data_IF_850886545450
#
_entry.id   IF_850886545450
#
_cell.length_a   1.000
_cell.length_b   1.000
_cell.length_c   1.000
_cell.angle_alpha   90.00
_cell.angle_beta   90.00
_cell.angle_gamma   90.00
#
_symmetry.space_group_name_H-M   'P 1'
#
loop_
_entity.id
_entity.type
_entity.pdbx_description
1 polymer ?
#
# COMPACT_ATOMS: atom_id res chain seq x y z
N UNK A 1 26.48 16.22 -0.77
CA UNK A 1 24.77 17.29 -0.33
C UNK A 1 23.70 16.86 -1.14
N UNK A 2 24.07 15.45 -1.86
CA UNK A 2 22.18 14.83 -2.27
C UNK A 2 21.75 13.84 -1.24
N UNK A 3 22.22 13.40 -0.37
CA UNK A 3 21.93 12.14 0.92
C UNK A 3 20.57 13.04 1.02
N UNK A 4 20.55 14.63 1.69
CA UNK A 4 20.08 15.50 2.38
C UNK A 4 18.84 15.24 1.69
N UNK A 5 18.95 15.68 0.41
CA UNK A 5 17.70 16.25 -0.89
C UNK A 5 17.03 14.74 -1.11
N UNK A 6 17.56 13.40 -0.68
CA UNK A 6 16.93 12.18 -1.33
C UNK A 6 16.14 11.73 -0.32
N UNK A 7 16.29 11.84 0.80
CA UNK A 7 16.29 11.55 2.31
C UNK A 7 14.82 12.40 3.02
N UNK A 8 15.03 13.79 2.35
CA UNK A 8 13.40 14.98 2.64
C UNK A 8 13.11 14.38 1.51
N UNK A 9 12.77 14.13 0.31
CA UNK A 9 12.03 14.02 -0.59
C UNK A 9 11.31 13.00 -0.08
N UNK A 10 11.99 11.26 0.52
CA UNK A 10 11.44 10.43 1.15
C UNK A 10 10.55 11.07 1.88
N UNK A 11 10.97 11.98 3.02
CA UNK A 11 10.33 11.68 4.15
C UNK A 11 8.96 12.51 3.85
N UNK A 12 8.97 13.19 2.73
CA UNK A 12 7.92 13.98 2.26
C UNK A 12 7.16 13.43 1.68
N UNK A 13 7.35 12.49 1.03
CA UNK A 13 6.52 11.36 0.24
C UNK A 13 5.76 10.44 1.20
N UNK A 14 6.61 10.23 2.29
CA UNK A 14 5.90 9.17 3.51
C UNK A 14 4.84 9.85 3.82
N UNK A 15 5.25 10.93 4.60
CA UNK A 15 4.01 11.99 5.12
C UNK A 15 3.28 11.75 4.20
N UNK A 16 2.83 12.19 3.10
CA UNK A 16 2.10 12.74 1.95
C UNK A 16 1.12 11.70 2.37
N UNK A 17 1.71 10.29 1.73
CA UNK A 17 1.18 8.97 1.71
C UNK A 17 0.57 9.33 3.24
N UNK A 18 0.85 9.07 4.69
CA UNK A 18 0.58 9.21 5.71
C UNK A 18 -0.82 10.13 6.07
N UNK A 19 -0.60 11.69 5.99
CA UNK A 19 -2.13 11.88 5.59
C UNK A 19 -3.06 11.39 5.03
N UNK A 20 -2.83 10.53 3.67
CA UNK A 20 -4.01 10.22 2.74
C UNK A 20 -3.62 9.51 3.55
N UNK A 21 -3.58 8.21 3.42
CA UNK A 21 -4.06 7.15 4.33
C UNK A 21 -4.97 7.61 5.68
N UNK A 22 -4.74 8.95 6.67
CA UNK A 22 -5.33 8.88 7.48
C UNK A 22 -6.57 9.53 7.08
N UNK A 23 -6.85 10.71 6.01
CA UNK A 23 -8.20 11.30 5.48
C UNK A 23 -8.77 10.04 4.58
N UNK A 24 -8.51 8.87 4.46
CA UNK A 24 -9.19 8.11 3.97
C UNK A 24 -10.00 6.86 4.94
N UNK A 25 -9.07 6.76 5.91
CA UNK A 25 -9.81 5.71 7.60
C UNK A 25 -10.80 6.98 7.65
N UNK A 26 -10.56 8.38 7.92
CA UNK A 26 -11.97 9.24 8.59
C UNK A 26 -13.12 9.20 7.64
N UNK A 27 -12.94 9.13 6.40
CA UNK A 27 -13.87 9.23 5.24
C UNK A 27 -14.44 7.56 5.32
N UNK A 28 -13.81 6.87 5.31
CA UNK A 28 -14.41 5.29 5.38
C UNK A 28 -15.41 4.89 6.82
N UNK A 29 -15.05 5.95 7.83
CA UNK A 29 -15.36 5.33 9.65
C UNK A 29 -16.60 6.21 9.64
N UNK A 30 -16.85 7.31 8.58
CA UNK A 30 -17.56 8.65 8.38
C UNK A 30 -19.03 8.00 7.65
N UNK A 31 -18.27 7.25 6.73
CA UNK A 31 -19.34 6.45 5.78
C UNK A 31 -19.91 5.76 5.94
N UNK A 32 -19.39 4.69 6.78
CA UNK A 32 -19.73 3.76 7.68
C UNK A 32 -20.61 3.91 8.88
N UNK A 33 -20.41 4.97 9.49
CA UNK A 33 -21.61 5.46 10.19
C UNK A 33 -22.25 6.18 10.48
N UNK A 34 -22.71 6.56 8.78
CA UNK A 34 -23.65 7.57 7.93
C UNK A 34 -24.58 6.12 7.62
N UNK A 35 -23.75 5.56 6.86
CA UNK A 35 -24.75 3.92 6.41
C UNK A 35 -25.21 3.23 7.91
N UNK A 36 -24.76 3.10 9.36
CA UNK A 36 -25.44 2.38 10.05
C UNK A 36 -26.38 3.47 10.62
N UNK A 37 -26.62 4.69 10.77
CA UNK A 37 -27.61 5.25 11.36
C UNK A 37 -28.69 4.94 10.22
N UNK A 38 -28.49 5.18 8.82
CA UNK A 38 -29.73 4.95 8.00
C UNK A 38 -30.27 3.74 7.81
N UNK A 39 -29.31 2.62 8.01
CA UNK A 39 -29.96 1.27 8.11
C UNK A 39 -28.99 0.44 9.26
N UNK A 40 -29.52 -0.37 10.12
CA UNK A 40 -28.62 -0.97 10.98
C UNK A 40 -28.36 -2.14 10.16
N UNK A 41 -29.05 -2.88 8.69
CA UNK A 41 -28.64 -3.94 7.96
C UNK A 41 -27.36 -4.19 7.45
N UNK A 42 -27.18 -2.49 7.29
CA UNK A 42 -25.11 -2.12 6.92
C UNK A 42 -24.12 -2.73 7.39
N UNK A 43 -24.75 -3.11 8.81
CA UNK A 43 -23.77 -3.71 9.73
C UNK A 43 -22.97 -4.92 9.40
N UNK A 44 -23.65 -6.01 9.18
CA UNK A 44 -23.18 -7.28 8.73
C UNK A 44 -21.80 -6.94 7.71
N UNK A 45 -22.40 -6.30 6.27
CA UNK A 45 -21.62 -6.19 5.49
C UNK A 45 -20.31 -5.36 6.05
N UNK A 46 -20.34 -4.33 6.69
CA UNK A 46 -19.45 -3.56 7.07
C UNK A 46 -18.51 -4.25 8.00
N UNK A 47 -18.91 -5.26 9.16
CA UNK A 47 -18.21 -6.05 10.02
C UNK A 47 -17.34 -7.18 8.81
N UNK A 48 -18.12 -7.49 8.42
CA UNK A 48 -17.25 -8.47 7.41
C UNK A 48 -16.44 -7.64 6.64
N UNK A 49 -16.38 -6.63 6.11
CA UNK A 49 -15.05 -6.01 5.13
C UNK A 49 -13.67 -5.79 6.07
N UNK A 50 -14.47 -5.39 7.45
CA UNK A 50 -13.10 -4.90 8.47
C UNK A 50 -13.13 -5.97 9.34
N UNK A 51 -13.15 -7.48 9.29
CA UNK A 51 -12.58 -8.49 9.94
C UNK A 51 -11.90 -9.04 8.60
N UNK A 52 -12.33 -9.24 7.92
CA UNK A 52 -11.57 -9.39 6.13
C UNK A 52 -10.30 -8.82 5.89
N UNK A 53 -10.27 -7.36 6.17
CA UNK A 53 -9.60 -6.82 5.49
C UNK A 53 -8.33 -6.79 6.81
N UNK A 54 -8.74 -6.94 7.77
CA UNK A 54 -7.82 -7.11 9.18
C UNK A 54 -6.83 -8.29 9.40
N UNK A 55 -7.30 -9.29 8.90
CA UNK A 55 -7.08 -10.52 8.66
C UNK A 55 -5.86 -10.80 7.74
N UNK A 56 -6.47 -10.19 6.41
CA UNK A 56 -5.44 -10.19 5.01
C UNK A 56 -4.44 -9.44 5.54
N UNK A 57 -4.10 -8.13 6.49
CA UNK A 57 -3.61 -7.22 6.25
C UNK A 57 -2.35 -8.10 7.42
N UNK A 58 -2.80 -8.84 7.99
CA UNK A 58 -1.84 -9.44 9.43
C UNK A 58 -1.08 -10.82 8.51
N UNK A 59 -1.75 -10.79 7.63
CA UNK A 59 -1.01 -12.40 6.76
C UNK A 59 -0.19 -11.63 6.04
N UNK A 60 -0.60 -10.72 5.16
CA UNK A 60 -0.04 -9.90 3.68
C UNK A 60 1.64 -8.89 4.70
N UNK A 61 1.40 -8.49 5.91
CA UNK A 61 2.35 -7.79 6.66
C UNK A 61 3.92 -8.63 6.41
N UNK A 62 3.99 -9.70 7.18
CA UNK A 62 5.22 -10.59 7.38
C UNK A 62 5.55 -10.98 5.70
N UNK A 63 5.12 -10.95 4.68
CA UNK A 63 5.53 -11.01 3.36
C UNK A 63 5.97 -10.32 2.55
N UNK A 64 5.06 -9.15 2.74
CA UNK A 64 5.20 -7.81 1.97
C UNK A 64 6.59 -7.42 3.23
N UNK A 65 6.87 -7.08 4.08
CA UNK A 65 8.49 -6.47 4.84
C UNK A 65 8.98 -7.26 4.42
N UNK A 66 9.19 -8.35 4.23
CA UNK A 66 10.64 -9.74 3.70
C UNK A 66 10.56 -9.11 2.15
N UNK A 67 9.63 -9.20 1.65
CA UNK A 67 9.98 -8.72 0.24
C UNK A 67 10.52 -7.74 0.26
N UNK A 68 10.35 -6.61 0.44
CA UNK A 68 10.65 -5.02 0.70
C UNK A 68 11.66 -5.04 0.90
N UNK A 69 12.05 -5.43 2.37
CA UNK A 69 13.27 -5.76 2.42
C UNK A 69 14.75 -6.28 1.66
N UNK A 70 14.59 -6.98 0.67
CA UNK A 70 14.96 -8.11 0.00
C UNK A 70 15.24 -6.52 -1.68
N UNK A 71 14.02 -6.02 -1.95
CA UNK A 71 14.60 -5.38 -2.69
C UNK A 71 15.38 -4.44 -2.54
N UNK A 72 15.32 -3.61 -1.16
CA UNK A 72 16.00 -2.47 -0.47
C UNK A 72 17.68 -3.04 -0.96
N UNK A 73 17.85 -3.97 -0.08
CA UNK A 73 19.12 -4.94 -0.49
C UNK A 73 19.88 -5.12 -1.52
N UNK A 74 18.84 -5.19 -2.58
CA UNK A 74 19.58 -5.25 -4.09
C UNK A 74 19.61 -4.04 -4.25
N UNK A 75 19.07 -2.85 -4.06
CA UNK A 75 18.80 -1.38 -4.61
C UNK A 75 20.16 -1.35 -3.79
N UNK A 76 20.55 -0.85 -2.71
CA UNK A 76 21.82 -0.65 -1.91
C UNK A 76 22.86 -1.64 -3.15
N UNK A 77 22.86 -2.96 -3.44
CA UNK A 77 24.34 -3.39 -3.85
C UNK A 77 24.51 -2.80 -5.60
N UNK A 78 23.51 -2.51 -5.68
CA UNK A 78 23.37 -1.81 -7.30
C UNK A 78 23.61 -0.47 -7.18
N UNK A 79 23.23 0.40 -6.43
CA UNK A 79 23.93 1.78 -6.08
C UNK A 79 25.39 2.00 -5.81
N UNK A 80 25.61 1.46 -4.88
CA UNK A 80 26.94 0.99 -4.63
C UNK A 80 27.80 0.14 -6.19
N UNK A 81 27.69 -0.79 -6.37
CA UNK A 81 28.43 -1.33 -7.80
C UNK A 81 28.62 0.27 -8.81
N UNK A 82 27.68 0.82 -8.63
CA UNK A 82 27.36 1.86 -10.00
C UNK A 82 28.57 3.36 -9.31
N UNK A 83 28.59 3.73 -7.88
CA UNK A 83 29.28 4.60 -7.47
C UNK A 83 30.95 3.56 -7.46
N UNK A 84 31.07 2.34 -7.37
CA UNK A 84 32.56 1.80 -7.83
C UNK A 84 32.88 1.76 -9.11
N UNK A 85 32.01 1.54 -10.04
CA UNK A 85 32.37 1.67 -11.39
C UNK A 85 32.50 2.95 -11.60
N UNK A 86 31.68 4.28 -11.49
CA UNK A 86 32.36 5.68 -11.81
C UNK A 86 33.73 6.07 -10.90
N UNK A 87 34.05 5.53 -10.14
CA UNK A 87 35.56 5.78 -9.07
C UNK A 87 36.89 5.12 -10.01
N UNK A 88 36.25 4.25 -10.78
CA UNK A 88 37.34 3.37 -10.98
C UNK A 88 37.42 3.73 -12.74
N UNK A 89 36.63 4.51 -13.66
CA UNK A 89 36.21 4.84 -14.74
C UNK A 89 38.00 5.42 -15.50
N UNK A 90 39.30 5.16 -14.60
CA UNK A 90 40.51 5.38 -15.12
C UNK A 90 41.02 4.49 -16.11
N UNK A 91 40.50 3.41 -16.10
CA UNK A 91 40.41 2.22 -16.57
C UNK A 91 40.08 1.27 -17.25
N UNK A 92 39.71 1.19 -18.63
CA UNK A 92 38.99 0.93 -19.76
C UNK A 92 38.64 -0.30 -19.74
N UNK A 93 39.37 -1.57 -19.07
CA UNK A 93 39.11 -3.00 -19.01
C UNK A 93 38.41 -3.22 -17.42
N UNK A 94 38.42 -2.73 -16.38
CA UNK A 94 38.20 -2.74 -15.04
C UNK A 94 36.58 -2.02 -15.27
N UNK A 95 36.66 -1.01 -15.71
CA UNK A 95 35.57 -0.24 -15.79
C UNK A 95 34.50 -1.32 -16.72
N UNK A 96 34.68 -1.60 -17.67
CA UNK A 96 33.96 -2.62 -18.35
C UNK A 96 33.39 -4.31 -17.60
N UNK A 97 34.02 -4.78 -16.65
CA UNK A 97 34.27 -5.56 -15.71
C UNK A 97 33.39 -5.03 -15.35
N UNK A 98 33.29 -3.74 -14.68
CA UNK A 98 32.25 -3.25 -13.18
C UNK A 98 30.92 -3.24 -13.78
N UNK A 99 31.17 -2.63 -15.33
CA UNK A 99 29.20 -2.67 -15.32
C UNK A 99 28.62 -3.88 -15.67
N UNK A 100 29.46 -4.28 -16.36
CA UNK A 100 28.81 -5.90 -16.41
C UNK A 100 28.04 -6.79 -15.49
N UNK A 101 29.25 -6.28 -13.83
CA UNK A 101 28.70 -6.65 -12.48
C UNK A 101 27.54 -5.71 -12.12
N UNK A 102 27.33 -4.43 -12.78
CA UNK A 102 26.10 -3.57 -12.40
C UNK A 102 24.67 -4.29 -13.02
N UNK A 103 25.10 -4.42 -14.39
CA UNK A 103 23.99 -5.06 -15.10
C UNK A 103 23.43 -6.05 -14.47
N UNK A 104 24.24 -7.25 -13.79
CA UNK A 104 23.67 -8.18 -12.93
C UNK A 104 23.19 -8.01 -11.64
N UNK A 105 23.26 -6.81 -10.64
CA UNK A 105 22.61 -5.82 -9.88
C UNK A 105 20.81 -5.67 -10.23
N UNK A 106 21.48 -4.87 -11.33
CA UNK A 106 19.71 -4.51 -11.87
C UNK A 106 18.92 -5.38 -12.40
N UNK A 107 19.45 -6.28 -12.98
CA UNK A 107 18.74 -7.58 -13.11
C UNK A 107 17.78 -8.44 -11.55
N UNK A 108 18.63 -7.90 -11.12
CA UNK A 108 18.24 -8.29 -9.71
C UNK A 108 17.17 -8.24 -8.88
N UNK A 109 17.66 -6.26 -8.45
CA UNK A 109 16.80 -5.72 -8.05
C UNK A 109 15.48 -5.20 -9.00
N UNK A 110 15.34 -5.60 -10.01
CA UNK A 110 14.11 -5.67 -11.29
C UNK A 110 13.84 -7.02 -10.82
N UNK A 111 13.70 -8.21 -10.74
CA UNK A 111 13.63 -9.21 -10.09
C UNK A 111 12.77 -9.35 -8.45
N UNK A 112 13.69 -8.61 -7.41
CA UNK A 112 13.00 -8.39 -6.34
C UNK A 112 11.69 -7.58 -6.54
N UNK A 113 12.01 -6.14 -7.28
CA UNK A 113 10.40 -5.11 -7.23
C UNK A 113 9.55 -5.82 -7.88
N UNK A 114 9.83 -6.74 -8.51
CA UNK A 114 8.49 -7.48 -9.49
C UNK A 114 8.00 -8.53 -8.54
N UNK A 115 8.75 -9.10 -7.69
CA UNK A 115 8.33 -10.10 -6.82
C UNK A 115 7.37 -9.18 -5.55
N UNK A 116 8.07 -8.04 -4.96
CA UNK A 116 7.35 -6.80 -4.02
C UNK A 116 5.93 -6.54 -4.46
N UNK A 117 6.06 -5.83 -6.09
CA UNK A 117 4.67 -5.71 -6.32
C UNK A 117 3.77 -7.04 -6.89
N UNK A 118 4.16 -7.82 -7.07
CA UNK A 118 2.91 -9.37 -7.46
C UNK A 118 2.34 -9.15 -6.05
N UNK A 119 3.53 -9.29 -4.84
CA UNK A 119 2.94 -10.09 -3.53
C UNK A 119 1.64 -8.79 -3.32
N UNK A 120 1.80 -7.96 -3.41
CA UNK A 120 1.53 -5.99 -3.16
C UNK A 120 -0.46 -6.65 -3.93
N UNK A 121 -0.24 -6.67 -5.24
CA UNK A 121 -1.03 -6.82 -5.90
C UNK A 121 -2.31 -7.86 -5.48
N UNK A 122 -1.70 -9.33 -5.02
CA UNK A 122 -2.62 -10.16 -4.47
C UNK A 122 -2.83 -10.13 -3.04
N UNK A 123 -1.80 -9.54 -2.42
CA UNK A 123 -2.71 -9.06 -1.04
C UNK A 123 -4.14 -8.02 -0.96
N UNK A 124 -3.61 -7.02 -1.79
CA UNK A 124 -4.80 -6.12 -1.98
C UNK A 124 -6.32 -6.62 -2.74
N UNK A 125 -5.79 -7.71 -3.21
CA UNK A 125 -7.04 -7.87 -4.56
C UNK A 125 -8.22 -9.09 -3.38
N UNK A 126 -7.91 -9.51 -2.13
CA UNK A 126 -8.74 -10.47 -1.50
C UNK A 126 -9.64 -9.39 -0.57
N UNK A 127 -8.46 -8.38 -0.15
CA UNK A 127 -10.03 -7.27 0.08
C UNK A 127 -10.71 -6.36 -0.52
N UNK A 128 -10.43 -6.07 -1.98
CA UNK A 128 -11.16 -5.32 -2.73
C UNK A 128 -11.95 -5.99 -3.85
N UNK A 129 -12.14 -7.93 -3.34
CA UNK A 129 -13.13 -8.74 -4.14
C UNK A 129 -14.08 -8.88 -2.93
N UNK A 130 -13.64 -8.63 -1.09
CA UNK A 130 -14.99 -8.82 -0.32
C UNK A 130 -15.56 -7.49 -0.53
N UNK A 131 -14.57 -6.17 -0.44
CA UNK A 131 -15.50 -5.01 -0.51
C UNK A 131 -16.61 -4.81 -1.83
N UNK A 132 -16.36 -5.43 -2.97
CA UNK A 132 -16.75 -5.30 -4.11
C UNK A 132 -18.64 -6.20 -3.74
N UNK A 133 -18.25 -7.54 -3.21
CA UNK A 133 -19.60 -8.58 -2.94
C UNK A 133 -20.18 -7.91 -1.72
N UNK A 134 -19.39 -7.24 -0.64
CA UNK A 134 -19.83 -6.57 0.44
C UNK A 134 -21.06 -5.82 -0.33
N UNK A 135 -20.46 -4.58 -1.18
CA UNK A 135 -21.37 -3.25 -1.55
C UNK A 135 -22.80 -4.51 -2.47
N UNK A 136 -22.22 -5.01 -3.33
CA UNK A 136 -23.13 -5.54 -3.96
C UNK A 136 -24.68 -6.58 -3.24
N UNK A 137 -24.26 -6.94 -2.30
CA UNK A 137 -24.67 -7.84 -1.39
C UNK A 137 -25.97 -6.64 -0.85
N UNK A 138 -25.40 -5.50 -0.14
CA UNK A 138 -25.78 -4.27 0.26
C UNK A 138 -26.86 -3.87 -0.60
N UNK A 139 -26.60 -3.64 -2.06
CA UNK A 139 -27.35 -2.75 -2.70
C UNK A 139 -28.46 -3.59 -2.91
N UNK A 140 -28.47 -5.69 -3.29
CA UNK A 140 -29.61 -6.38 -3.56
C UNK A 140 -30.26 -6.50 -2.18
N UNK A 141 -29.61 -6.27 -0.94
CA UNK A 141 -30.83 -6.20 0.49
C UNK A 141 -31.32 -5.19 0.25
N UNK A 142 -30.94 -3.73 0.36
CA UNK A 142 -31.42 -2.33 0.32
C UNK A 142 -32.86 -2.27 -0.78
N UNK A 143 -32.69 -3.21 -2.08
CA UNK A 143 -33.81 -2.68 -3.06
C UNK A 143 -34.71 -4.13 -2.64
N UNK A 144 -34.19 -5.28 -2.23
CA UNK A 144 -35.22 -6.12 -1.75
C UNK A 144 -36.05 -6.16 -0.33
N UNK A 145 -35.20 -6.21 0.89
CA UNK A 145 -35.76 -6.10 2.10
C UNK A 145 -36.59 -4.51 2.58
N UNK A 146 -36.35 -3.27 2.29
CA UNK A 146 -36.79 -2.36 2.49
C UNK A 146 -37.34 -1.46 1.56
N UNK A 147 -38.74 -1.55 1.20
CA UNK A 147 -39.23 -0.63 0.40
C UNK A 147 -39.42 0.95 1.44
N UNK A 148 -38.98 1.09 2.20
CA UNK A 148 -39.38 2.22 3.23
C UNK A 148 -37.85 3.20 3.15
N UNK A 149 -36.61 2.62 1.80
CA UNK A 149 -35.47 3.21 1.31
C UNK A 149 -35.63 3.50 0.06
N UNK A 150 -37.12 3.81 -0.69
CA UNK A 150 -37.31 3.93 -1.78
C UNK A 150 -37.37 5.42 -2.50
N UNK A 151 -36.60 5.89 -3.26
CA UNK A 151 -36.16 7.60 -3.71
C UNK A 151 -35.31 8.10 -3.16
N UNK A 152 -34.84 9.03 -2.52
CA UNK A 152 -33.82 10.06 -2.35
C UNK A 152 -33.12 9.36 -1.27
N UNK A 153 -33.75 8.62 -0.50
CA UNK A 153 -32.60 8.25 0.59
C UNK A 153 -31.78 6.74 -0.25
N UNK A 154 -32.28 5.79 -1.03
CA UNK A 154 -32.05 5.13 -1.34
C UNK A 154 -30.69 5.25 -2.62
N UNK A 155 -30.73 6.74 -3.15
CA UNK A 155 -29.84 7.25 -3.78
C UNK A 155 -28.85 7.99 -3.25
N UNK A 156 -29.04 8.83 -1.89
CA UNK A 156 -28.14 8.62 -0.49
C UNK A 156 -27.41 7.76 -0.12
N UNK A 157 -27.96 6.53 0.36
CA UNK A 157 -27.15 5.27 0.54
C UNK A 157 -26.02 4.74 0.16
N UNK A 158 -26.38 4.62 -1.83
CA UNK A 158 -25.71 4.43 -2.82
C UNK A 158 -24.32 5.03 -3.03
N UNK A 159 -24.73 6.53 -3.47
CA UNK A 159 -24.11 7.58 -2.54
C UNK A 159 -22.52 7.35 -1.13
N UNK A 160 -23.37 6.91 -0.15
CA UNK A 160 -22.60 6.83 0.38
C UNK A 160 -21.75 5.65 0.73
N UNK A 161 -22.28 4.57 0.43
CA UNK A 161 -21.69 3.15 -0.46
C UNK A 161 -20.29 3.09 -1.27
N UNK A 162 -20.40 3.94 -2.04
CA UNK A 162 -19.46 4.56 -3.08
C UNK A 162 -18.35 5.01 -2.47
N UNK A 163 -18.76 5.98 -2.12
CA UNK A 163 -17.72 6.63 -0.92
C UNK A 163 -16.67 5.94 -0.05
N UNK A 164 -17.80 4.96 0.79
CA UNK A 164 -17.06 4.19 1.45
C UNK A 164 -16.26 2.74 0.78
N UNK A 165 -17.37 2.48 -0.09
CA UNK A 165 -16.53 1.51 -1.39
C UNK A 165 -14.83 1.69 -1.73
N UNK A 166 -14.87 3.14 -1.95
CA UNK A 166 -13.88 3.85 -2.32
C UNK A 166 -12.46 3.92 -1.83
N UNK A 167 -13.06 5.27 -0.54
CA UNK A 167 -12.19 5.27 0.60
C UNK A 167 -11.33 3.97 1.65
N UNK A 168 -12.25 2.37 1.35
CA UNK A 168 -12.02 1.41 1.70
C UNK A 168 -10.86 0.81 1.17
N UNK A 169 -11.15 0.88 -0.16
CA UNK A 169 -10.23 0.06 -1.32
C UNK A 169 -8.63 0.90 -1.21
N UNK A 170 -8.79 2.52 -1.00
CA UNK A 170 -7.56 3.59 -0.96
C UNK A 170 -6.94 3.21 0.14
N UNK A 171 -7.61 2.79 1.45
CA UNK A 171 -6.74 2.79 2.47
C UNK A 171 -5.74 1.74 2.60
N UNK A 172 -6.71 0.69 2.44
CA UNK A 172 -5.99 -0.59 1.81
C UNK A 172 -4.61 -0.96 1.57
N UNK A 173 -5.15 -0.24 -0.16
CA UNK A 173 -4.04 0.08 -0.93
C UNK A 173 -2.47 0.76 -0.32
N UNK A 174 -2.91 1.88 0.22
CA UNK A 174 -2.09 2.63 0.99
C UNK A 174 -1.29 2.10 1.78
N UNK A 175 -2.38 1.59 3.06
CA UNK A 175 -2.24 0.41 4.09
C UNK A 175 -0.80 -0.25 3.99
N UNK A 176 -0.97 -1.13 2.58
CA UNK A 176 -0.05 -2.44 2.45
C UNK A 176 1.44 -1.69 1.63
N UNK A 177 1.15 -0.27 1.13
CA UNK A 177 2.31 0.21 0.71
C UNK A 177 3.49 0.96 2.10
N UNK A 178 2.44 1.38 2.76
CA UNK A 178 3.12 1.64 4.10
C UNK A 178 4.11 0.77 4.75
N UNK A 179 3.79 -0.65 4.94
CA UNK A 179 3.95 -1.46 5.22
C UNK A 179 5.64 -1.89 5.18
N UNK A 180 5.79 -1.69 3.50
CA UNK A 180 7.55 -1.39 2.86
C UNK A 180 7.98 0.35 4.00
N UNK A 181 6.97 0.85 3.75
CA UNK A 181 7.50 2.20 3.88
C UNK A 181 8.37 2.30 5.31
N UNK A 182 7.81 1.59 6.78
CA UNK A 182 8.13 1.28 8.08
C UNK A 182 9.15 0.89 8.03
N UNK A 183 9.73 -0.58 6.81
CA UNK A 183 11.16 -0.74 6.72
C UNK A 183 12.12 -0.10 6.37
N UNK A 184 11.88 1.24 5.42
CA UNK A 184 12.87 2.28 5.49
C UNK A 184 12.98 2.97 6.61
N UNK A 185 12.03 3.52 7.01
CA UNK A 185 12.15 4.32 8.35
C UNK A 185 13.05 3.79 9.10
N UNK A 186 12.72 2.43 9.97
CA UNK A 186 13.45 1.92 10.39
C UNK A 186 15.14 1.53 10.26
N UNK A 187 15.17 1.84 9.25
CA UNK A 187 16.51 1.35 9.09
C UNK A 187 17.56 2.91 8.63
N UNK A 188 16.83 3.88 8.37
CA UNK A 188 17.46 5.26 8.69
C UNK A 188 17.56 5.73 10.12
N UNK A 189 16.67 5.45 10.79
CA UNK A 189 17.05 5.86 12.55
C UNK A 189 17.45 5.06 12.52
N UNK A 190 17.53 3.76 12.48
CA UNK A 190 18.88 2.91 13.07
C UNK A 190 20.02 2.97 13.09
N UNK A 191 19.99 3.89 11.80
CA UNK A 191 21.69 4.19 11.37
C UNK A 191 22.32 5.25 12.78
N UNK A 192 21.23 6.55 12.87
CA UNK A 192 21.04 7.30 14.02
C UNK A 192 21.54 7.20 15.48
N UNK A 193 21.25 5.79 15.84
CA UNK A 193 21.37 5.01 17.06
C UNK A 193 22.92 4.62 17.45
N UNK A 194 23.98 4.56 15.95
CA UNK A 194 24.98 4.24 16.68
C UNK A 194 26.38 5.24 16.08
N UNK A 195 25.36 6.41 15.73
CA UNK A 195 26.10 7.87 15.91
C UNK A 195 25.72 8.39 17.43
#
# INVERSE_FOLDING_TARGET
MTLIKEDAEKIASVIHDTIQLMGSCILTVSAAYILLRENIYFFLPIALIIVLTCVQLRFAKPVIQRLYAAEMSKEDLYKESLISAFNVSSDGKQSKMQLIRSYGYLKDTVRARYKYLKASAIQSFWPEMAISAGTVSVIFFSAAATPELFGERLIACLGYIGIFTMASTGSIRLGITMIGVKVSVDRIFRGHRYE
#
